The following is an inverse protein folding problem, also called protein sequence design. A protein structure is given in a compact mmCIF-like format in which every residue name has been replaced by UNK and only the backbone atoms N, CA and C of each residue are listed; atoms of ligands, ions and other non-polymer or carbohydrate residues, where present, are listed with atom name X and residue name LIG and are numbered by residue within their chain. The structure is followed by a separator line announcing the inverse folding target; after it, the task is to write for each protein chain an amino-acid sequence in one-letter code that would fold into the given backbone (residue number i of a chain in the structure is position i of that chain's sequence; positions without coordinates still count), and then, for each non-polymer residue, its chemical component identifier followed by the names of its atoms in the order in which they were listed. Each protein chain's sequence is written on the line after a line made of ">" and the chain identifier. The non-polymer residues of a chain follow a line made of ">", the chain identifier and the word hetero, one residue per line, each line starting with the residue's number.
data_IF_362422717390
#
_entry.id   IF_362422717390
#
_cell.length_a   1.000
_cell.length_b   1.000
_cell.length_c   1.000
_cell.angle_alpha   90.00
_cell.angle_beta   90.00
_cell.angle_gamma   90.00
#
_symmetry.space_group_name_H-M   'P 1'
#
loop_
_entity.id
_entity.type
_entity.pdbx_description
1 polymer ?
#
# COMPACT_ATOMS: atom_id res chain seq x y z
N UNK A 1 16.03 16.71 -14.43
CA UNK A 1 16.70 16.92 -13.75
C UNK A 1 16.38 18.15 -12.55
N UNK A 2 14.72 18.12 -11.92
CA UNK A 2 14.66 19.01 -11.05
C UNK A 2 13.34 18.05 -10.06
N UNK A 3 13.61 17.52 -9.26
CA UNK A 3 12.95 17.62 -8.30
C UNK A 3 11.91 17.86 -7.64
N UNK A 4 10.99 18.61 -8.56
CA UNK A 4 9.84 18.81 -8.21
C UNK A 4 9.33 17.83 -7.14
N UNK A 5 9.51 18.79 -6.10
CA UNK A 5 8.10 18.28 -4.89
C UNK A 5 6.56 18.77 -5.02
N UNK A 6 6.11 17.88 -5.72
CA UNK A 6 4.53 17.90 -6.08
C UNK A 6 4.25 17.34 -4.70
N UNK A 7 3.69 18.34 -3.77
CA UNK A 7 2.80 18.73 -2.50
C UNK A 7 2.49 17.15 -2.48
N UNK A 8 3.26 16.41 -1.38
CA UNK A 8 2.57 15.07 -0.87
C UNK A 8 2.77 13.74 -1.27
N UNK A 9 3.45 14.18 -2.41
CA UNK A 9 4.59 12.73 -3.40
C UNK A 9 5.65 12.76 -3.37
N UNK A 10 6.49 11.63 -1.86
CA UNK A 10 7.73 11.21 -1.62
C UNK A 10 8.33 9.93 -3.09
N UNK A 11 8.83 10.72 -3.67
CA UNK A 11 9.76 10.65 -4.96
C UNK A 11 10.67 9.33 -4.18
N UNK A 12 10.81 7.85 -4.08
CA UNK A 12 11.49 7.07 -3.18
C UNK A 12 12.47 6.10 -4.40
N UNK A 13 13.40 6.99 -4.62
CA UNK A 13 14.40 6.20 -4.75
C UNK A 13 15.97 6.49 -3.64
N UNK A 14 15.18 5.98 -2.91
CA UNK A 14 16.27 5.15 -2.01
C UNK A 14 15.96 5.43 -0.81
N UNK A 15 16.21 3.83 -0.32
CA UNK A 15 16.62 3.50 1.42
C UNK A 15 16.19 5.19 2.73
N UNK A 16 16.82 5.90 1.89
CA UNK A 16 17.30 7.18 3.11
C UNK A 16 16.30 8.14 3.11
N UNK A 17 15.63 7.89 2.37
CA UNK A 17 13.93 9.09 1.86
C UNK A 17 13.45 8.85 3.97
N UNK A 18 12.94 7.95 4.35
CA UNK A 18 11.83 7.50 5.37
C UNK A 18 12.52 7.71 6.71
N UNK A 19 13.55 7.41 6.60
CA UNK A 19 14.73 7.73 8.03
C UNK A 19 15.10 9.38 7.94
N UNK A 20 14.95 10.00 7.17
CA UNK A 20 15.05 11.37 6.95
C UNK A 20 14.25 11.91 7.46
N UNK A 21 12.81 11.70 6.57
CA UNK A 21 11.48 12.33 6.50
C UNK A 21 10.96 12.18 7.95
N UNK A 22 11.59 10.91 8.88
CA UNK A 22 10.77 10.93 10.14
C UNK A 22 10.73 11.42 11.01
N UNK A 23 12.48 12.24 11.08
CA UNK A 23 12.56 13.68 12.18
C UNK A 23 12.31 14.39 11.87
N UNK A 24 11.30 14.60 10.64
CA UNK A 24 10.89 15.67 10.22
C UNK A 24 9.41 16.42 9.83
N UNK A 25 8.92 14.74 10.13
CA UNK A 25 7.52 14.96 10.34
C UNK A 25 6.50 13.23 10.87
N UNK A 26 7.20 13.61 11.85
CA UNK A 26 6.36 12.07 13.20
C UNK A 26 5.20 12.32 12.80
N UNK A 27 4.70 12.91 12.36
CA UNK A 27 2.87 12.69 12.75
C UNK A 27 2.41 12.07 11.22
N UNK A 28 3.08 11.76 9.72
CA UNK A 28 2.58 11.43 8.33
C UNK A 28 1.19 10.05 9.35
N UNK A 29 -0.32 10.38 8.64
CA UNK A 29 -1.06 10.17 8.86
C UNK A 29 -1.23 9.22 7.06
N UNK A 30 -0.62 9.36 6.31
CA UNK A 30 -0.70 9.65 4.54
C UNK A 30 0.58 9.89 4.14
N UNK A 31 0.70 8.69 3.42
CA UNK A 31 1.96 8.03 2.81
C UNK A 31 1.73 7.87 1.30
N UNK A 32 2.20 8.28 0.22
CA UNK A 32 2.02 7.74 -1.24
C UNK A 32 3.33 7.63 -1.38
N UNK A 33 3.69 6.13 -2.08
CA UNK A 33 4.75 5.19 -2.58
C UNK A 33 4.45 4.59 -3.93
N UNK A 34 3.64 5.16 -4.62
CA UNK A 34 3.02 4.84 -5.66
C UNK A 34 4.14 4.46 -7.18
N UNK A 35 4.12 4.12 -7.90
CA UNK A 35 5.19 3.44 -8.68
C UNK A 35 6.92 3.38 -7.90
N UNK A 36 7.18 3.53 -7.35
CA UNK A 36 8.28 2.91 -6.41
C UNK A 36 8.39 1.33 -6.92
N UNK A 37 9.61 1.21 -7.79
CA UNK A 37 9.53 -0.22 -8.16
C UNK A 37 10.83 -0.68 -7.53
N UNK A 38 11.44 0.66 -7.09
CA UNK A 38 13.33 0.02 -6.26
C UNK A 38 12.67 -0.14 -4.40
N UNK A 39 11.63 -0.58 -4.03
CA UNK A 39 11.26 -0.30 -2.34
C UNK A 39 11.44 -1.92 -2.24
N UNK A 40 11.96 -2.12 -1.48
CA UNK A 40 12.59 -3.66 -0.46
C UNK A 40 11.77 -4.50 0.73
N UNK A 41 11.99 -5.15 1.25
CA UNK A 41 10.93 -5.21 2.69
C UNK A 41 11.54 -4.33 3.56
N UNK A 42 13.06 -4.27 4.04
CA UNK A 42 13.16 -3.46 4.56
C UNK A 42 13.03 -1.83 4.84
N UNK A 43 12.28 -1.01 3.45
CA UNK A 43 11.89 -0.09 3.27
C UNK A 43 10.43 -0.11 4.33
N UNK A 44 9.86 -1.06 3.60
CA UNK A 44 8.77 -1.39 4.49
C UNK A 44 8.59 -1.34 5.75
N UNK A 45 9.86 -2.13 6.82
CA UNK A 45 10.10 -2.19 8.18
C UNK A 45 10.54 -1.07 8.73
N UNK A 46 11.11 -0.22 7.93
CA UNK A 46 11.54 0.95 8.83
C UNK A 46 10.30 2.08 8.33
N UNK A 47 9.75 1.95 7.19
CA UNK A 47 8.57 2.73 7.29
C UNK A 47 7.52 2.61 7.99
N UNK A 48 6.93 1.39 8.48
CA UNK A 48 6.47 0.55 9.47
C UNK A 48 6.61 1.08 11.10
N UNK A 49 7.97 0.65 11.44
CA UNK A 49 8.47 1.21 12.79
C UNK A 49 8.29 2.69 13.19
N UNK A 50 8.42 3.14 11.92
CA UNK A 50 8.67 5.13 12.21
C UNK A 50 7.03 5.68 12.25
N UNK A 51 6.06 5.14 11.36
CA UNK A 51 5.09 6.18 11.02
C UNK A 51 3.91 4.90 11.34
N UNK A 52 3.76 3.27 11.57
CA UNK A 52 2.90 2.43 11.86
C UNK A 52 1.98 2.89 12.74
N UNK A 53 2.49 3.52 13.73
CA UNK A 53 1.20 3.75 14.91
C UNK A 53 0.08 4.96 14.28
N UNK A 54 0.70 5.85 13.70
CA UNK A 54 0.19 7.38 13.12
C UNK A 54 -0.67 6.49 11.25
N UNK A 55 -0.39 6.17 10.81
CA UNK A 55 -0.23 5.69 9.36
C UNK A 55 -1.52 5.38 9.04
N UNK A 56 -2.82 6.21 8.49
CA UNK A 56 -4.12 5.97 8.35
C UNK A 56 -4.65 5.28 6.89
N UNK A 57 -3.65 6.06 5.88
CA UNK A 57 -3.85 5.55 3.85
C UNK A 57 -2.12 5.26 3.91
N UNK A 58 -2.05 4.33 2.87
CA UNK A 58 -1.06 3.86 2.40
C UNK A 58 -1.29 3.79 1.16
N UNK A 59 -0.71 4.24 0.00
CA UNK A 59 -0.57 4.01 -1.35
C UNK A 59 0.63 3.45 -1.64
N UNK A 60 0.47 1.89 -2.37
CA UNK A 60 1.51 1.44 -2.66
C UNK A 60 1.81 0.98 -4.40
N UNK A 61 0.41 1.67 -5.05
CA UNK A 61 0.20 0.64 -6.12
C UNK A 61 1.70 1.13 -7.21
N UNK A 62 1.58 -0.34 -8.01
CA UNK A 62 2.65 -0.07 -9.07
C UNK A 62 4.05 -0.33 -8.48
N UNK A 63 4.22 -0.96 -7.16
CA UNK A 63 5.43 -1.15 -6.57
C UNK A 63 5.69 -2.27 -6.58
N UNK A 64 7.06 -2.87 -6.15
CA UNK A 64 7.29 -4.57 -6.02
C UNK A 64 6.96 -4.99 -4.98
N UNK A 65 5.76 -4.83 -4.01
CA UNK A 65 5.27 -5.34 -3.31
C UNK A 65 4.82 -7.08 -3.10
N UNK A 66 5.07 -7.92 -2.02
CA UNK A 66 4.78 -9.52 -1.66
C UNK A 66 4.25 -9.07 -0.63
N UNK A 67 3.93 -10.67 0.09
CA UNK A 67 3.47 -10.80 1.20
C UNK A 67 4.11 -10.56 2.56
N UNK A 68 5.25 -10.70 1.96
CA UNK A 68 6.05 -10.20 3.55
C UNK A 68 6.16 -8.95 3.39
N UNK A 69 5.91 -7.66 2.79
CA UNK A 69 5.63 -6.45 2.53
C UNK A 69 4.78 -6.27 3.45
N UNK A 70 3.71 -6.94 2.93
CA UNK A 70 2.36 -6.87 3.32
C UNK A 70 2.07 -6.95 4.76
N UNK A 71 2.79 -8.25 5.56
CA UNK A 71 2.76 -9.08 6.89
C UNK A 71 3.14 -7.49 7.96
N UNK A 72 4.41 -6.79 7.09
CA UNK A 72 4.85 -6.21 7.99
C UNK A 72 3.93 -4.83 8.12
N UNK A 73 3.58 -4.27 7.25
CA UNK A 73 1.98 -3.18 7.01
C UNK A 73 0.93 -4.00 7.85
N UNK A 74 0.54 -4.71 7.95
CA UNK A 74 -0.52 -5.03 8.45
C UNK A 74 0.18 -5.38 9.96
N UNK A 75 0.70 -5.88 10.32
CA UNK A 75 0.91 -6.33 11.95
C UNK A 75 1.68 -4.97 12.22
N UNK A 76 2.24 -3.84 11.75
CA UNK A 76 2.92 -2.69 12.24
C UNK A 76 1.88 -1.39 12.60
N UNK A 77 0.80 -1.47 11.37
CA UNK A 77 0.05 -0.40 10.89
C UNK A 77 -1.29 -0.49 12.04
N UNK A 78 -1.47 -0.44 12.73
CA UNK A 78 -3.19 0.07 13.64
C UNK A 78 -3.99 0.73 13.40
N UNK A 79 -3.70 1.63 12.91
CA UNK A 79 -5.00 2.73 12.83
C UNK A 79 -5.02 2.84 10.94
N UNK A 80 -4.29 1.77 10.08
CA UNK A 80 -4.20 1.84 8.96
C UNK A 80 -5.84 1.45 8.13
N UNK A 81 -6.57 1.85 7.54
CA UNK A 81 -7.55 2.01 7.22
C UNK A 81 -8.13 2.37 5.63
N UNK A 82 -7.13 2.40 5.22
CA UNK A 82 -6.97 2.95 3.34
C UNK A 82 -5.59 2.06 3.18
N UNK A 83 -5.79 1.40 1.67
CA UNK A 83 -4.55 0.33 0.98
C UNK A 83 -5.04 0.34 -0.17
N UNK A 84 -3.53 1.01 -1.07
CA UNK A 84 -3.87 0.72 -2.22
C UNK A 84 -2.46 0.25 -2.77
N UNK A 85 -3.04 -0.78 -3.34
CA UNK A 85 -2.59 -2.04 -3.93
C UNK A 85 -2.56 -2.25 -5.15
N UNK A 86 -3.35 -1.79 -6.59
CA UNK A 86 -3.06 -1.94 -7.84
C UNK A 86 -1.48 -1.76 -8.27
N UNK A 87 -1.94 -2.86 -9.55
CA UNK A 87 -0.64 -2.94 -10.65
C UNK A 87 0.71 -3.93 -9.64
N UNK A 88 0.12 -4.22 -8.25
CA UNK A 88 0.94 -5.22 -7.65
C UNK A 88 0.97 -6.35 -8.07
N UNK A 89 -0.29 -7.07 -8.19
CA UNK A 89 -0.96 -8.26 -8.23
C UNK A 89 -0.58 -9.50 -8.53
N UNK A 90 0.39 -9.55 -9.70
CA UNK A 90 1.57 -10.93 -10.04
C UNK A 90 2.02 -11.58 -9.06
N UNK A 91 2.10 -11.30 -7.86
CA UNK A 91 2.45 -11.74 -6.90
C UNK A 91 1.98 -12.27 -5.14
N UNK A 92 0.75 -11.55 -5.30
CA UNK A 92 -0.12 -11.50 -4.20
C UNK A 92 -1.28 -12.69 -4.54
N UNK A 93 -1.10 -14.08 -3.54
CA UNK A 93 -1.75 -15.01 -3.35
C UNK A 93 -2.93 -14.71 -2.26
N UNK A 94 -3.88 -15.12 -2.95
CA UNK A 94 -5.35 -15.63 -2.42
C UNK A 94 -5.63 -15.51 -0.72
N UNK A 95 -4.69 -16.42 -0.06
CA UNK A 95 -4.28 -16.07 1.14
C UNK A 95 -3.70 -15.04 1.88
N UNK A 96 -3.35 -14.41 1.07
CA UNK A 96 -2.92 -12.63 1.52
C UNK A 96 -3.94 -11.78 1.29
N UNK A 97 -5.36 -12.27 1.23
CA UNK A 97 -6.26 -11.05 0.74
C UNK A 97 -7.54 -11.25 2.19
N UNK A 98 -7.53 -12.78 2.54
CA UNK A 98 -8.19 -12.84 4.15
C UNK A 98 -7.88 -11.57 5.53
N UNK A 99 -6.13 -11.61 5.85
CA UNK A 99 -5.48 -10.91 6.55
C UNK A 99 -5.54 -9.35 6.25
N UNK A 100 -5.59 -9.17 4.95
CA UNK A 100 -6.12 -7.83 4.61
C UNK A 100 -7.40 -7.04 4.91
N UNK A 101 -8.42 -8.17 4.32
CA UNK A 101 -9.56 -7.70 4.23
C UNK A 101 -10.10 -8.05 6.01
N UNK A 102 -9.37 -8.41 6.57
CA UNK A 102 -9.64 -8.51 8.23
C UNK A 102 -9.07 -7.02 8.76
N UNK A 103 -8.17 -6.17 8.16
CA UNK A 103 -7.70 -5.10 9.10
C UNK A 103 -8.39 -3.82 8.24
N UNK A 104 -7.92 -3.83 6.90
CA UNK A 104 -8.39 -2.73 5.94
C UNK A 104 -10.05 -2.35 6.03
N UNK A 105 -10.51 -1.43 5.68
CA UNK A 105 -11.75 -0.72 5.91
C UNK A 105 -11.88 -0.68 4.23
N UNK A 106 -10.93 0.13 3.83
CA UNK A 106 -11.42 0.36 2.11
C UNK A 106 -9.91 0.34 1.49
N UNK A 107 -9.58 -1.07 0.49
CA UNK A 107 -8.79 -1.28 -0.33
C UNK A 107 -8.84 -0.83 -1.85
N UNK A 108 -8.02 -0.38 -3.10
CA UNK A 108 -8.11 -0.24 -3.70
C UNK A 108 -7.07 -1.32 -4.99
N UNK A 109 -7.80 -1.78 -5.55
CA UNK A 109 -7.24 -3.27 -6.21
C UNK A 109 -7.79 -3.11 -7.80
N UNK A 110 -6.96 -3.73 -8.14
CA UNK A 110 -7.49 -4.35 -10.13
C UNK A 110 -8.71 -5.52 -9.91
N UNK A 111 -9.03 -5.12 -11.47
CA UNK A 111 -10.09 -5.86 -11.68
C UNK A 111 -9.69 -6.99 -11.76
N UNK A 112 -9.32 -8.13 -11.16
CA UNK A 112 -9.05 -9.30 -11.45
C UNK A 112 -8.99 -10.63 -10.81
N UNK A 113 -8.75 -11.65 -10.30
CA UNK A 113 -9.59 -12.98 -9.90
C UNK A 113 -9.13 -12.85 -8.50
N UNK A 114 -8.29 -11.99 -7.92
CA UNK A 114 -7.58 -11.62 -6.73
C UNK A 114 -8.73 -10.73 -6.07
N UNK A 115 -8.88 -9.37 -6.75
CA UNK A 115 -9.95 -9.06 -6.11
C UNK A 115 -11.16 -10.03 -5.91
N UNK A 116 -12.05 -10.45 -7.35
CA UNK A 116 -12.91 -10.95 -6.96
C UNK A 116 -12.93 -11.47 -5.71
N UNK A 117 -11.69 -13.00 -5.09
CA UNK A 117 -11.59 -13.08 -4.06
C UNK A 117 -12.18 -12.36 -3.00
N UNK A 118 -11.31 -11.14 -2.66
CA UNK A 118 -11.53 -10.24 -1.62
C UNK A 118 -12.91 -9.50 -1.71
N UNK A 119 -13.07 -8.78 -3.04
CA UNK A 119 -14.55 -8.41 -2.91
C UNK A 119 -15.69 -9.86 -2.06
N UNK A 120 -15.43 -10.92 -1.85
CA UNK A 120 -16.80 -11.75 -1.37
C UNK A 120 -15.97 -12.03 -0.32
N UNK A 121 -14.85 -12.01 0.22
CA UNK A 121 -14.21 -11.45 1.69
C UNK A 121 -14.70 -10.51 2.46
N UNK A 122 -15.28 -9.20 1.79
CA UNK A 122 -15.70 -7.80 2.44
C UNK A 122 -17.34 -8.18 2.30
N UNK A 123 -17.84 -8.49 1.70
CA UNK A 123 -19.26 -8.69 1.24
C UNK A 123 -20.17 -8.76 2.89
N UNK A 124 -19.82 -9.12 3.60
CA UNK A 124 -20.33 -9.45 5.04
C UNK A 124 -19.86 -8.15 6.02
N UNK A 125 -18.48 -7.57 6.04
CA UNK A 125 -17.94 -7.05 6.74
C UNK A 125 -17.89 -5.68 6.74
N UNK A 126 -18.43 -5.16 6.45
CA UNK A 126 -19.23 -3.60 5.90
C UNK A 126 -18.20 -3.09 5.50
N UNK A 127 -16.70 -3.38 4.38
CA UNK A 127 -15.90 -2.60 3.93
C UNK A 127 -16.06 -2.73 2.65
N UNK A 128 -15.28 -1.96 1.99
CA UNK A 128 -15.26 -1.04 0.45
C UNK A 128 -13.96 -1.84 0.03
N UNK A 129 -14.32 -2.22 -1.36
CA UNK A 129 -13.07 -2.25 -2.34
C UNK A 129 -13.29 -1.57 -2.98
N UNK A 130 -12.24 -0.92 -4.06
CA UNK A 130 -12.91 0.24 -4.88
C UNK A 130 -11.55 -0.37 -6.42
N UNK A 131 -12.56 -1.36 -7.35
CA UNK A 131 -11.99 -2.14 -8.32
C UNK A 131 -11.54 -0.61 -8.86
N UNK A 132 -10.57 -1.26 -9.60
CA UNK A 132 -9.75 -0.63 -10.85
C UNK A 132 -10.13 -1.15 -12.28
N UNK A 133 -11.01 -0.56 -13.09
CA UNK A 133 -10.60 -1.49 -14.54
C UNK A 133 -9.23 -1.06 -15.17
N UNK A 134 -8.83 -1.98 -15.25
CA UNK A 134 -7.86 -2.41 -15.78
C UNK A 134 -7.96 -2.15 -17.39
N UNK A 135 -8.28 -0.97 -17.85
CA UNK A 135 -8.44 -0.51 -19.77
C UNK A 135 -6.57 -1.04 -20.32
N UNK A 136 -6.49 -2.41 -20.32
CA UNK A 136 -5.28 -2.86 -20.76
C UNK A 136 -6.78 -3.77 -21.92
N UNK A 137 -6.63 -3.49 -23.08
CA UNK A 137 -6.76 -3.47 -24.79
C UNK A 137 -7.60 -2.06 -25.62
N UNK A 138 -6.89 -0.85 -25.66
CA UNK A 138 -7.02 -0.01 -26.50
C UNK A 138 -6.12 0.61 -26.98
N UNK A 139 -5.04 -0.58 -27.64
CA UNK A 139 -4.14 -0.06 -28.35
C UNK A 139 -3.56 -1.19 -28.62
#
# INVERSE_FOLDING_TARGET
>A
YRYGLKHNFLDVFGVNLISRTYRHCPHLTNIDLSNCVGLTESDFYQMAKFYGQNLISLNVSGCRIDENCLRIIIKSCDKLNYLNIANNFSRLQGTCLEWISDKIETIVADYNQNVRVLDGLLQGKGRNIIELELNFWKI
#
